data_IF_070945689440
#
_entry.id   IF_070945689440
#
_cell.length_a   1.000
_cell.length_b   1.000
_cell.length_c   1.000
_cell.angle_alpha   90.00
_cell.angle_beta   90.00
_cell.angle_gamma   90.00
#
_symmetry.space_group_name_H-M   'P 1'
#
loop_
_entity.id
_entity.type
_entity.pdbx_description
1 polymer ?
#
# COMPACT_ATOMS: atom_id res chain seq x y z
N UNK A 1 4.89 34.12 -1.57
CA UNK A 1 6.23 34.63 -2.49
C UNK A 1 6.39 33.12 -3.81
N UNK A 2 6.45 33.48 -4.78
CA UNK A 2 5.89 32.11 -6.27
C UNK A 2 7.36 31.90 -5.80
N UNK A 3 8.18 30.87 -5.37
CA UNK A 3 9.14 30.06 -5.38
C UNK A 3 9.11 29.33 -7.61
N UNK A 4 10.63 30.27 -7.94
CA UNK A 4 10.53 29.70 -9.59
C UNK A 4 10.60 28.14 -9.07
N UNK A 5 9.65 27.95 -10.17
CA UNK A 5 10.60 26.27 -10.35
C UNK A 5 11.47 25.81 -10.88
N UNK A 6 11.91 24.63 -10.24
CA UNK A 6 13.14 24.36 -10.62
C UNK A 6 13.56 23.40 -12.07
N UNK A 7 14.27 23.95 -12.78
CA UNK A 7 14.81 23.37 -13.55
C UNK A 7 15.42 21.38 -13.68
N UNK A 8 15.31 21.23 -14.26
CA UNK A 8 15.81 19.96 -14.43
C UNK A 8 17.50 19.89 -13.97
N UNK A 9 18.30 20.43 -14.13
CA UNK A 9 19.66 20.58 -13.74
C UNK A 9 19.83 21.20 -12.44
N UNK A 10 18.75 22.16 -11.97
CA UNK A 10 18.57 21.53 -10.73
C UNK A 10 18.46 21.00 -9.93
N UNK A 11 17.59 20.24 -10.47
CA UNK A 11 16.81 18.50 -9.35
C UNK A 11 18.18 17.75 -9.25
N UNK A 12 18.78 17.75 -10.49
CA UNK A 12 19.99 16.96 -10.44
C UNK A 12 20.96 17.79 -9.31
N UNK A 13 21.52 18.72 -9.72
CA UNK A 13 22.17 19.39 -8.41
C UNK A 13 21.93 19.10 -7.32
N UNK A 14 20.51 19.38 -7.17
CA UNK A 14 20.19 18.83 -5.81
C UNK A 14 20.24 17.32 -5.40
N UNK A 15 19.94 16.71 -6.15
CA UNK A 15 20.18 15.23 -5.88
C UNK A 15 21.74 14.58 -6.00
N UNK A 16 22.75 15.29 -6.53
CA UNK A 16 23.79 14.93 -6.18
C UNK A 16 24.55 15.54 -5.02
N UNK A 17 23.99 16.54 -4.43
CA UNK A 17 24.65 17.06 -3.00
C UNK A 17 23.91 15.66 -2.16
N UNK A 18 22.95 15.40 -1.75
CA UNK A 18 22.03 14.85 -1.29
C UNK A 18 23.46 13.43 -0.53
N UNK A 19 24.51 13.04 -1.16
CA UNK A 19 25.48 12.23 -1.18
C UNK A 19 26.78 12.74 -0.67
N UNK A 20 26.99 14.20 -0.83
CA UNK A 20 27.90 14.88 -0.78
C UNK A 20 28.46 15.13 0.79
N UNK A 21 26.45 15.28 1.24
CA UNK A 21 26.02 15.89 2.75
C UNK A 21 26.58 14.71 3.65
N UNK A 22 28.08 14.31 3.70
CA UNK A 22 28.41 13.44 5.25
C UNK A 22 28.72 14.76 6.25
N UNK A 23 28.68 15.90 6.13
CA UNK A 23 28.80 16.73 6.80
C UNK A 23 27.74 18.14 7.00
N UNK A 24 26.27 17.30 7.43
CA UNK A 24 25.24 18.04 7.99
C UNK A 24 25.61 19.78 8.05
N UNK A 25 25.25 20.67 7.32
CA UNK A 25 24.86 22.21 7.87
C UNK A 25 23.59 22.39 7.46
N UNK A 26 23.30 23.67 8.56
CA UNK A 26 22.05 24.41 7.73
C UNK A 26 21.43 24.80 6.02
N UNK A 27 22.43 24.54 5.51
CA UNK A 27 22.11 24.93 3.83
C UNK A 27 21.18 23.31 3.76
N UNK A 28 21.37 22.05 4.28
CA UNK A 28 20.49 21.49 3.81
C UNK A 28 18.94 21.21 3.84
N UNK A 29 19.24 21.68 4.78
CA UNK A 29 17.36 21.66 5.67
C UNK A 29 16.77 23.35 4.36
N UNK A 30 17.10 23.86 3.88
CA UNK A 30 17.10 24.72 2.96
C UNK A 30 16.71 24.29 1.59
N UNK A 31 17.73 23.84 1.42
CA UNK A 31 17.30 22.83 -0.36
C UNK A 31 16.60 21.78 -0.33
N UNK A 32 16.44 21.32 0.87
CA UNK A 32 15.08 20.15 1.36
C UNK A 32 14.19 20.69 1.58
N UNK A 33 13.55 21.96 2.06
CA UNK A 33 12.20 22.91 2.35
C UNK A 33 12.03 23.45 0.95
N UNK A 34 13.20 23.71 -0.41
CA UNK A 34 12.62 24.07 -1.09
C UNK A 34 12.47 23.10 -2.36
N UNK A 35 13.04 21.94 -2.12
CA UNK A 35 12.64 20.91 -2.63
C UNK A 35 10.82 20.06 -2.51
N UNK A 36 10.87 20.20 -1.29
CA UNK A 36 9.70 19.97 -0.98
C UNK A 36 8.41 21.09 -0.98
N UNK A 37 8.84 21.84 -2.02
CA UNK A 37 8.02 23.48 -2.23
C UNK A 37 7.85 22.85 -3.24
N UNK A 38 8.80 22.24 -4.30
CA UNK A 38 8.46 21.82 -5.84
C UNK A 38 7.68 20.64 -6.20
N UNK A 39 7.78 19.58 -4.82
CA UNK A 39 7.65 18.19 -5.17
C UNK A 39 5.88 18.64 -4.68
N UNK A 40 5.61 19.87 -3.87
CA UNK A 40 4.26 19.94 -3.55
C UNK A 40 3.12 20.47 -5.11
N UNK A 41 4.23 21.02 -5.72
CA UNK A 41 3.43 21.72 -7.17
C UNK A 41 3.47 20.53 -7.95
N UNK A 42 4.77 20.02 -8.48
CA UNK A 42 4.97 19.14 -9.79
C UNK A 42 4.79 17.86 -9.33
N UNK A 43 4.79 17.17 -7.95
CA UNK A 43 4.77 15.80 -7.75
C UNK A 43 3.56 15.24 -7.34
N UNK A 44 2.71 16.27 -6.05
CA UNK A 44 1.83 16.07 -5.97
C UNK A 44 0.44 15.92 -6.65
N UNK A 45 0.08 16.81 -7.01
CA UNK A 45 -1.28 16.45 -8.74
C UNK A 45 -1.09 15.16 -9.25
N UNK A 46 -0.01 14.74 -9.38
CA UNK A 46 0.46 13.78 -11.01
C UNK A 46 0.22 12.54 -9.77
N UNK A 47 0.94 12.13 -8.59
CA UNK A 47 0.50 11.27 -7.68
C UNK A 47 -1.12 11.64 -7.30
N UNK A 48 -1.31 11.92 -6.72
CA UNK A 48 -3.09 12.43 -6.18
C UNK A 48 -3.33 11.71 -7.40
N UNK A 49 -3.94 12.51 -8.63
CA UNK A 49 -4.63 11.87 -9.74
C UNK A 49 -4.28 9.82 -9.93
N UNK A 50 -3.01 9.75 -9.79
CA UNK A 50 -3.06 8.06 -9.94
C UNK A 50 -3.62 7.43 -8.77
N UNK A 51 -3.33 8.28 -7.34
CA UNK A 51 -4.00 7.39 -6.49
C UNK A 51 -5.31 7.54 -6.29
N UNK A 52 -5.79 8.16 -6.52
CA UNK A 52 -7.74 8.48 -6.75
C UNK A 52 -7.96 7.49 -7.78
N UNK A 53 -7.20 7.37 -8.74
CA UNK A 53 -7.71 6.45 -9.94
C UNK A 53 -7.41 5.18 -9.93
N UNK A 54 -6.65 4.51 -9.02
CA UNK A 54 -5.84 2.84 -8.69
C UNK A 54 -6.68 2.70 -7.08
N UNK A 55 -6.78 3.41 -6.30
CA UNK A 55 -7.24 3.08 -4.85
C UNK A 55 -8.31 3.77 -3.94
N UNK A 56 -8.91 4.76 -5.04
CA UNK A 56 -9.76 5.63 -4.55
C UNK A 56 -9.42 6.49 -3.52
N UNK A 57 -8.23 6.33 -3.33
CA UNK A 57 -7.67 7.40 -1.60
C UNK A 57 -7.40 8.89 -2.42
N UNK A 58 -8.21 9.63 -1.50
CA UNK A 58 -7.88 10.71 -1.02
C UNK A 58 -6.56 11.29 -0.42
N UNK A 59 -5.12 12.01 -1.05
CA UNK A 59 -4.03 11.82 -0.42
C UNK A 59 -3.73 13.79 0.07
N UNK A 60 -2.73 13.91 1.03
CA UNK A 60 -2.92 14.98 1.45
C UNK A 60 -1.57 15.69 0.78
N UNK A 61 -1.06 16.77 -0.51
CA UNK A 61 -0.52 16.96 -0.79
C UNK A 61 0.96 17.46 -0.17
N UNK A 62 1.11 17.75 1.08
CA UNK A 62 2.30 17.83 1.54
C UNK A 62 3.25 16.58 2.56
N UNK A 63 2.22 15.70 3.05
CA UNK A 63 2.32 14.28 2.90
C UNK A 63 3.07 13.68 1.70
N UNK A 64 2.57 13.72 0.62
CA UNK A 64 3.39 13.01 -0.68
C UNK A 64 4.52 13.93 -0.99
N UNK A 65 5.03 15.34 -0.56
CA UNK A 65 6.13 16.16 -0.94
C UNK A 65 6.84 15.16 -0.07
N UNK A 66 6.75 15.29 1.38
CA UNK A 66 7.55 14.44 2.21
C UNK A 66 8.29 13.09 1.94
N UNK A 67 7.11 12.26 1.70
CA UNK A 67 7.38 10.80 1.19
C UNK A 67 8.15 10.91 -0.50
N UNK A 68 7.64 11.90 -1.25
CA UNK A 68 8.81 12.33 -2.58
C UNK A 68 10.46 12.63 -1.63
N UNK A 69 10.38 13.56 -0.89
CA UNK A 69 11.89 13.76 -0.32
C UNK A 69 12.59 12.27 0.04
N UNK A 70 11.81 11.78 1.37
CA UNK A 70 12.47 10.25 1.88
C UNK A 70 12.71 9.14 0.47
N UNK A 71 11.86 9.24 -0.84
CA UNK A 71 12.22 8.09 -2.01
C UNK A 71 13.64 8.64 -2.63
N UNK A 72 13.80 10.35 -2.59
CA UNK A 72 14.76 10.06 -3.17
C UNK A 72 15.83 10.56 -2.48
N UNK A 73 15.63 10.74 -1.12
CA UNK A 73 16.78 10.41 -0.36
C UNK A 73 17.22 8.68 -0.31
N UNK A 74 16.17 8.01 -0.60
CA UNK A 74 16.65 6.52 -0.24
C UNK A 74 17.61 6.13 -1.89
N UNK A 75 16.82 6.91 -3.08
CA UNK A 75 17.29 6.42 -3.98
C UNK A 75 18.52 6.95 -4.57
N UNK A 76 19.53 8.13 -3.72
CA UNK A 76 20.25 8.55 -3.80
C UNK A 76 21.73 7.70 -2.94
N UNK A 77 21.05 6.72 -2.56
CA UNK A 77 22.04 5.90 -2.30
C UNK A 77 21.86 4.27 -2.73
N UNK A 78 21.03 4.11 -3.77
CA UNK A 78 20.67 3.21 -4.30
C UNK A 78 21.15 3.07 -5.87
N UNK A 79 21.11 1.67 -6.09
CA UNK A 79 21.79 1.78 -7.56
C UNK A 79 20.78 2.14 -8.45
N UNK A 80 19.32 2.57 -8.70
CA UNK A 80 19.11 3.24 -9.16
C UNK A 80 19.19 5.10 -9.75
N UNK A 81 19.96 5.23 -8.76
CA UNK A 81 20.76 6.50 -8.83
C UNK A 81 20.91 7.13 -10.07
N UNK A 82 22.00 6.29 -10.92
CA UNK A 82 22.42 6.65 -12.56
C UNK A 82 21.25 6.99 -13.37
N UNK A 83 20.08 6.42 -12.89
CA UNK A 83 18.66 6.68 -14.06
C UNK A 83 18.28 7.59 -13.28
N UNK A 84 18.18 8.39 -12.38
CA UNK A 84 17.52 9.90 -12.23
C UNK A 84 18.59 10.77 -12.40
N UNK A 85 20.13 10.72 -13.03
CA UNK A 85 20.95 11.63 -12.90
C UNK A 85 20.86 11.62 -14.89
N UNK A 86 20.62 10.41 -15.53
CA UNK A 86 20.70 10.54 -16.84
C UNK A 86 19.00 10.42 -17.82
N UNK A 87 18.10 10.40 -17.20
CA UNK A 87 16.67 10.76 -17.25
C UNK A 87 16.50 11.71 -18.11
N UNK A 88 15.50 11.92 -19.27
CA UNK A 88 15.30 13.22 -20.20
C UNK A 88 14.58 14.24 -18.76
N UNK A 89 13.65 12.93 -18.29
CA UNK A 89 12.46 13.72 -17.23
C UNK A 89 12.53 13.09 -15.89
N UNK A 90 13.71 13.68 -14.97
CA UNK A 90 13.80 13.03 -13.62
C UNK A 90 12.46 13.40 -12.88
N UNK A 91 11.29 14.45 -13.03
CA UNK A 91 10.07 14.42 -12.17
C UNK A 91 9.38 13.71 -12.92
N UNK A 92 8.94 12.96 -13.71
CA UNK A 92 8.01 11.65 -14.18
C UNK A 92 8.55 10.75 -13.12
N UNK A 93 9.92 10.76 -13.32
CA UNK A 93 10.81 9.30 -12.91
C UNK A 93 10.12 9.38 -11.51
N UNK A 94 10.43 10.00 -10.31
CA UNK A 94 10.19 10.72 -9.04
C UNK A 94 8.11 10.16 -9.07
N UNK A 95 7.31 11.05 -9.79
CA UNK A 95 6.18 10.52 -9.39
C UNK A 95 6.34 8.81 -9.77
N UNK A 96 6.97 8.23 -10.33
CA UNK A 96 6.79 7.01 -10.74
C UNK A 96 6.74 6.32 -9.32
N UNK A 97 8.62 6.42 -9.28
CA UNK A 97 8.42 5.71 -7.24
C UNK A 97 8.08 5.93 -6.42
N UNK A 98 7.17 7.44 -6.21
CA UNK A 98 6.40 7.70 -5.55
C UNK A 98 5.01 6.96 -4.94
N UNK A 99 4.52 6.95 -6.24
CA UNK A 99 3.21 6.58 -6.83
C UNK A 99 3.34 4.93 -6.35
N UNK A 100 4.99 4.29 -6.44
CA UNK A 100 4.88 3.04 -6.08
C UNK A 100 5.19 2.60 -5.13
N UNK A 101 5.56 3.70 -4.50
CA UNK A 101 6.13 3.26 -2.62
C UNK A 101 5.00 3.52 -1.87
N UNK A 102 4.06 4.37 -2.86
CA UNK A 102 2.69 4.67 -1.63
C UNK A 102 1.99 3.62 -1.51
N UNK A 103 1.52 2.90 -2.71
CA UNK A 103 0.78 1.65 -2.96
C UNK A 103 1.53 0.29 -2.78
N UNK A 104 2.62 0.60 -2.64
CA UNK A 104 3.49 -0.71 -1.70
C UNK A 104 3.28 -0.96 -0.40
N UNK A 105 3.03 0.69 0.58
CA UNK A 105 3.01 0.73 1.90
C UNK A 105 1.36 0.47 1.85
N UNK A 106 0.74 0.89 1.11
CA UNK A 106 -0.62 0.37 1.29
C UNK A 106 -1.38 -0.82 1.24
N UNK A 107 -0.86 -1.56 0.20
CA UNK A 107 -0.74 -3.03 0.14
C UNK A 107 -0.56 -3.98 1.49
N UNK A 108 0.68 -3.54 1.68
CA UNK A 108 1.76 -4.31 3.13
C UNK A 108 0.77 -3.67 4.28
N UNK A 109 -0.13 -2.73 4.38
CA UNK A 109 -0.69 -1.95 5.68
C UNK A 109 -2.32 -2.99 5.19
N UNK A 110 -3.28 -2.76 4.22
CA UNK A 110 -4.12 -3.49 4.01
C UNK A 110 -3.97 -5.34 4.09
N UNK A 111 -2.86 -6.00 3.95
CA UNK A 111 -2.38 -7.22 4.16
C UNK A 111 -2.52 -7.54 5.46
N UNK A 112 -1.71 -6.58 6.36
CA UNK A 112 -1.48 -6.87 7.49
C UNK A 112 -2.98 -7.13 8.48
N UNK A 113 -4.09 -6.17 7.93
CA UNK A 113 -5.52 -5.88 8.42
C UNK A 113 -6.26 -7.46 8.07
N UNK A 114 -6.32 -7.71 6.93
CA UNK A 114 -7.18 -8.87 6.39
C UNK A 114 -6.50 -10.34 6.71
N UNK A 115 -5.40 -10.42 7.17
CA UNK A 115 -4.79 -11.50 7.80
C UNK A 115 -5.14 -12.10 9.46
N UNK A 116 -4.88 -11.24 10.39
CA UNK A 116 -5.12 -11.88 11.32
C UNK A 116 -6.85 -11.76 11.84
N UNK A 117 -7.98 -10.76 11.59
CA UNK A 117 -8.83 -10.65 12.43
C UNK A 117 -10.10 -11.55 11.26
N UNK A 118 -9.71 -11.08 10.64
CA UNK A 118 -10.61 -11.76 8.83
C UNK A 118 -10.38 -13.92 9.39
N UNK A 119 -9.50 -14.10 9.34
CA UNK A 119 -9.17 -15.49 9.39
C UNK A 119 -9.65 -16.21 11.03
N UNK A 120 -9.85 -15.35 12.17
CA UNK A 120 -10.61 -15.74 13.68
C UNK A 120 -11.88 -15.02 13.35
N UNK A 121 -12.37 -14.34 12.51
CA UNK A 121 -13.87 -14.23 12.17
C UNK A 121 -14.52 -15.53 11.64
N UNK A 122 -13.81 -16.39 10.60
CA UNK A 122 -13.97 -17.27 9.76
C UNK A 122 -14.13 -18.07 10.44
N UNK A 123 -13.21 -18.76 11.16
CA UNK A 123 -13.44 -19.57 11.99
C UNK A 123 -13.77 -20.03 12.96
N UNK A 124 -14.66 -18.87 13.80
CA UNK A 124 -15.66 -18.92 14.90
C UNK A 124 -16.83 -18.70 14.32
N UNK A 125 -17.04 -17.78 13.32
CA UNK A 125 -18.10 -18.02 12.18
C UNK A 125 -18.61 -20.09 11.78
N UNK A 126 -17.29 -20.57 11.12
CA UNK A 126 -17.21 -21.66 10.65
C UNK A 126 -17.87 -22.80 11.93
N UNK A 127 -17.54 -22.38 13.31
CA UNK A 127 -17.37 -23.27 14.27
C UNK A 127 -18.73 -23.31 14.85
N UNK A 128 -19.77 -22.44 14.49
CA UNK A 128 -20.91 -22.82 14.98
C UNK A 128 -22.15 -23.30 13.61
N UNK A 129 -21.88 -23.39 12.57
CA UNK A 129 -22.15 -24.12 11.65
C UNK A 129 -22.07 -25.44 11.84
N UNK A 130 -21.19 -26.21 13.06
CA UNK A 130 -21.30 -27.66 13.18
C UNK A 130 -23.06 -28.11 13.23
N UNK A 131 -23.67 -28.04 12.19
CA UNK A 131 -25.05 -28.87 12.35
C UNK A 131 -24.87 -30.14 13.36
N UNK A 132 -25.92 -30.25 14.41
CA UNK A 132 -26.19 -31.07 15.22
C UNK A 132 -26.47 -32.41 14.85
N UNK A 133 -25.95 -33.31 15.34
CA UNK A 133 -25.97 -35.07 14.58
C UNK A 133 -27.76 -35.27 14.83
N UNK A 134 -28.48 -35.48 14.03
CA UNK A 134 -30.05 -35.85 13.99
C UNK A 134 -29.94 -36.92 15.36
N UNK A 135 -30.20 -36.54 16.41
CA UNK A 135 -30.38 -37.66 17.60
C UNK A 135 -31.64 -37.48 17.34
N UNK A 136 -32.28 -38.79 16.93
CA UNK A 136 -33.32 -39.71 17.71
C UNK A 136 -35.29 -38.55 18.03
N UNK A 137 -35.34 -39.23 16.66
CA UNK A 137 -36.67 -39.42 16.78
C UNK A 137 -37.26 -41.14 17.04
N UNK A 138 -37.60 -40.88 18.74
CA UNK A 138 -38.26 -42.25 18.90
C UNK A 138 -39.72 -42.20 19.22
N UNK A 139 -40.09 -43.69 18.54
CA UNK A 139 -41.52 -44.15 19.18
C UNK A 139 -42.74 -44.44 18.82
N UNK A 140 -43.71 -45.64 18.56
CA UNK A 140 -44.63 -45.88 18.61
C UNK A 140 -44.49 -47.43 16.86
N UNK A 141 -45.53 -47.75 17.63
CA UNK A 141 -45.80 -49.61 17.87
C UNK A 141 -45.67 -50.54 16.33
N UNK A 142 -45.40 -51.21 16.55
CA UNK A 142 -45.35 -52.11 15.72
C UNK A 142 -46.12 -53.23 16.07
N UNK A 143 -47.63 -53.28 16.50
CA UNK A 143 -48.29 -54.59 16.17
C UNK A 143 -49.56 -54.33 15.11
N UNK A 144 -49.05 -55.16 14.05
CA UNK A 144 -50.45 -56.48 13.47
C UNK A 144 -49.70 -57.23 12.53
N UNK A 145 -49.51 -59.19 13.66
CA UNK A 145 -50.53 -60.06 13.13
C UNK A 145 -50.52 -60.15 11.51
N UNK A 146 -50.03 -61.66 11.26
CA UNK A 146 -50.80 -62.54 10.33
C UNK A 146 -49.89 -63.42 9.79
N UNK A 147 -50.25 -64.51 10.50
CA UNK A 147 -49.13 -66.30 10.26
C UNK A 147 -49.70 -66.01 8.16
N UNK A 148 -48.77 -66.60 7.68
CA UNK A 148 -49.26 -67.33 6.70
C UNK A 148 -47.71 -68.32 6.10
N UNK A 149 -47.53 -69.67 5.83
CA UNK A 149 -46.40 -70.50 5.20
C UNK A 149 -45.50 -70.34 5.08
N UNK A 150 -44.47 -71.42 5.10
CA UNK A 150 -44.31 -72.84 4.48
C UNK A 150 -43.55 -73.32 5.15
N UNK A 151 -43.37 -75.17 5.49
CA UNK A 151 -42.92 -76.43 5.15
C UNK A 151 -41.36 -76.53 5.92
N UNK A 152 -41.57 -77.20 7.04
CA UNK A 152 -41.23 -78.76 6.88
C UNK A 152 -40.84 -79.29 8.12
#
# INVERSE_FOLDING_TARGET
>A
MNTPLWSDDQFRSFFATLRSDLCGSDRDDDDRDRFLAQARVRVAPAVQQRLLADIGATTDPGGIARVALDVVEDQAWSRRRSWLLVTTDPWTLVVDLVTREIRSSYRSATRRNGGKRDLDGIARASGRLALPPPDGIGDGPGERTGDDDTAS
#
